data_IF_420171237180
#
_entry.id   IF_420171237180
#
_cell.length_a   1.000
_cell.length_b   1.000
_cell.length_c   1.000
_cell.angle_alpha   90.00
_cell.angle_beta   90.00
_cell.angle_gamma   90.00
#
_symmetry.space_group_name_H-M   'P 1'
#
loop_
_entity.id
_entity.type
_entity.pdbx_description
1 polymer ?
#
# COMPACT_ATOMS: atom_id res chain seq x y z
N UNK A 1 49.19 32.73 5.61
CA UNK A 1 48.20 32.30 6.85
C UNK A 1 47.34 33.60 6.95
N UNK A 2 46.41 33.55 6.78
CA UNK A 2 45.29 32.71 6.93
C UNK A 2 44.35 31.95 5.77
N UNK A 3 44.07 30.78 5.91
CA UNK A 3 43.27 30.12 4.76
C UNK A 3 42.01 29.88 5.37
N UNK A 4 41.49 31.34 5.42
CA UNK A 4 39.77 31.00 6.59
C UNK A 4 38.70 31.58 6.12
N UNK A 5 38.94 31.35 4.41
CA UNK A 5 37.72 31.86 3.56
C UNK A 5 37.01 30.60 2.63
N UNK A 6 38.16 29.87 2.20
CA UNK A 6 37.76 28.52 1.41
C UNK A 6 37.52 27.65 1.82
N UNK A 7 37.04 27.41 3.19
CA UNK A 7 36.32 26.24 3.83
C UNK A 7 34.68 26.44 4.37
N UNK A 8 34.72 28.07 4.57
CA UNK A 8 33.36 28.01 4.52
C UNK A 8 32.13 27.68 3.58
N UNK A 9 32.62 27.96 2.48
CA UNK A 9 31.81 27.67 1.05
C UNK A 9 31.63 26.17 0.65
N UNK A 10 32.06 25.60 1.04
CA UNK A 10 32.32 24.23 0.55
C UNK A 10 31.60 23.07 1.26
N UNK A 11 31.33 23.57 2.67
CA UNK A 11 30.55 22.38 3.62
C UNK A 11 28.88 22.77 3.64
N UNK A 12 28.45 23.46 2.83
CA UNK A 12 27.11 23.56 2.68
C UNK A 12 26.62 22.85 1.08
N UNK A 13 27.09 22.36 0.69
CA UNK A 13 26.51 21.67 -0.53
C UNK A 13 26.45 19.92 -0.30
N UNK A 14 26.62 19.46 0.66
CA UNK A 14 26.91 17.98 0.37
C UNK A 14 25.27 17.50 1.23
N UNK A 15 24.11 18.34 1.89
CA UNK A 15 23.22 17.85 2.25
C UNK A 15 21.92 17.68 0.91
N UNK A 16 22.80 16.77 -0.21
CA UNK A 16 21.64 16.68 -1.34
C UNK A 16 21.06 15.27 -0.46
N UNK A 17 19.94 15.58 0.15
CA UNK A 17 19.43 14.86 1.09
C UNK A 17 18.58 13.98 -0.29
N UNK A 18 19.70 12.81 -0.05
CA UNK A 18 18.82 11.28 -0.82
C UNK A 18 17.67 11.06 -0.54
N UNK A 19 16.48 11.83 -1.10
CA UNK A 19 15.36 11.28 -0.50
C UNK A 19 14.68 10.11 -1.07
N UNK A 20 15.13 8.65 -0.68
CA UNK A 20 15.32 7.38 -0.89
C UNK A 20 13.87 7.78 -0.88
N UNK A 21 12.79 7.35 -2.37
CA UNK A 21 11.85 7.02 -1.89
C UNK A 21 11.45 5.90 -1.38
N UNK A 22 10.19 6.43 -0.01
CA UNK A 22 10.07 6.19 0.98
C UNK A 22 8.77 5.43 0.99
N UNK A 23 9.71 4.05 0.34
CA UNK A 23 8.73 2.52 0.16
C UNK A 23 7.91 2.23 0.71
N UNK A 24 6.65 1.90 1.23
CA UNK A 24 6.26 1.46 1.77
C UNK A 24 6.44 0.18 2.82
N UNK A 25 6.68 -0.40 3.66
CA UNK A 25 7.71 -0.81 4.94
C UNK A 25 7.77 -2.61 3.95
N UNK A 26 9.05 -2.80 3.61
CA UNK A 26 9.40 -4.36 2.94
C UNK A 26 8.72 -5.34 3.98
N UNK A 27 8.07 -5.13 4.85
CA UNK A 27 7.73 -6.22 5.77
C UNK A 27 5.74 -6.91 4.96
N UNK A 28 4.86 -5.55 4.24
CA UNK A 28 4.08 -5.64 3.58
C UNK A 28 4.64 -6.69 2.56
N UNK A 29 5.70 -6.28 1.69
CA UNK A 29 6.16 -7.08 0.46
C UNK A 29 6.64 -8.65 0.89
N UNK A 30 6.41 -9.27 2.18
CA UNK A 30 6.85 -10.54 2.88
C UNK A 30 5.37 -11.25 3.09
N UNK A 31 4.68 -10.69 3.27
CA UNK A 31 3.52 -11.30 3.49
C UNK A 31 2.91 -12.35 2.08
N UNK A 32 2.88 -13.58 2.61
CA UNK A 32 2.28 -14.59 1.71
C UNK A 32 0.91 -14.24 1.24
N UNK A 33 0.26 -13.64 0.37
CA UNK A 33 -1.17 -13.05 -0.27
C UNK A 33 -1.35 -14.24 -1.25
N UNK A 34 -0.75 -15.09 -1.30
CA UNK A 34 -1.63 -16.28 -2.14
C UNK A 34 -1.64 -17.34 -0.91
N UNK A 35 -1.48 -17.27 0.13
CA UNK A 35 -1.67 -18.44 1.48
C UNK A 35 -2.45 -17.83 1.64
N UNK A 36 -2.64 -16.37 1.88
CA UNK A 36 -3.81 -15.11 2.73
C UNK A 36 -4.97 -15.74 1.94
N UNK A 37 -5.05 -15.39 0.51
CA UNK A 37 -6.23 -15.43 -0.31
C UNK A 37 -6.65 -17.34 -0.34
N UNK A 38 -5.89 -18.16 -0.40
CA UNK A 38 -6.09 -19.45 -0.50
C UNK A 38 -6.86 -20.10 0.71
N UNK A 39 -6.50 -19.40 2.18
CA UNK A 39 -6.89 -19.93 3.14
C UNK A 39 -8.40 -18.60 3.48
N UNK A 40 -9.71 -19.33 3.52
CA UNK A 40 -10.64 -18.80 4.03
C UNK A 40 -10.58 -18.03 5.61
N UNK A 41 -10.05 -18.74 6.47
CA UNK A 41 -9.60 -18.53 7.99
C UNK A 41 -8.31 -17.32 7.86
N UNK A 42 -7.74 -17.29 7.21
CA UNK A 42 -6.35 -16.65 7.31
C UNK A 42 -6.99 -14.99 6.83
N UNK A 43 -7.90 -15.03 5.43
CA UNK A 43 -8.38 -14.07 4.89
C UNK A 43 -9.34 -13.22 5.49
N UNK A 44 -10.18 -13.99 6.27
CA UNK A 44 -11.27 -13.58 7.23
C UNK A 44 -10.48 -13.01 8.26
N UNK A 45 -9.49 -13.33 9.02
CA UNK A 45 -8.58 -12.30 9.78
C UNK A 45 -8.22 -11.01 8.93
N UNK A 46 -7.77 -11.15 8.04
CA UNK A 46 -7.12 -9.56 7.69
C UNK A 46 -8.36 -8.72 7.38
N UNK A 47 -9.60 -9.22 6.90
CA UNK A 47 -10.57 -8.18 6.97
C UNK A 47 -11.27 -8.45 8.40
N UNK A 48 -11.31 -9.07 8.83
CA UNK A 48 -12.14 -8.50 11.08
C UNK A 48 -10.68 -7.56 11.06
N UNK A 49 -9.59 -7.53 10.47
CA UNK A 49 -8.40 -6.69 11.36
C UNK A 49 -8.64 -5.11 10.91
N UNK A 50 -8.82 -5.55 9.31
CA UNK A 50 -9.02 -4.19 8.76
C UNK A 50 -11.09 -3.43 8.85
N UNK A 51 -11.40 -4.18 9.07
CA UNK A 51 -12.78 -3.68 9.09
C UNK A 51 -12.96 -3.09 10.70
N UNK A 52 -12.27 -3.84 11.61
CA UNK A 52 -11.98 -3.10 13.22
C UNK A 52 -12.99 -4.46 14.09
N UNK A 53 -13.34 -5.16 13.22
CA UNK A 53 -14.63 -6.49 13.78
C UNK A 53 -12.93 -7.37 14.29
N UNK A 54 -12.04 -7.28 14.68
CA UNK A 54 -10.97 -8.30 14.81
C UNK A 54 -9.79 -7.82 15.69
N UNK A 55 -9.10 -8.67 16.04
CA UNK A 55 -7.56 -8.70 16.47
C UNK A 55 -6.73 -8.28 15.20
N UNK A 56 -5.62 -7.33 15.16
CA UNK A 56 -5.09 -7.42 14.49
C UNK A 56 -3.72 -7.80 14.76
N UNK A 57 -2.73 -8.74 13.99
CA UNK A 57 -0.99 -9.25 14.19
C UNK A 57 -0.47 -7.81 13.40
N UNK A 58 0.71 -7.92 13.98
CA UNK A 58 1.63 -6.49 13.36
C UNK A 58 1.71 -5.96 12.27
N UNK A 59 1.65 -7.05 11.65
CA UNK A 59 1.63 -7.15 9.49
C UNK A 59 0.60 -6.78 9.67
N UNK A 60 -0.90 -7.04 9.95
CA UNK A 60 -2.34 -6.69 9.28
C UNK A 60 -2.40 -5.05 9.90
N UNK A 61 -2.12 -4.60 11.18
CA UNK A 61 -1.58 -3.26 11.30
C UNK A 61 -0.86 -2.75 10.52
N UNK A 62 0.51 -2.79 10.56
CA UNK A 62 0.98 -2.11 9.29
C UNK A 62 0.12 -1.88 7.93
N UNK A 63 -0.09 -2.77 7.01
CA UNK A 63 -1.50 -2.36 6.40
C UNK A 63 -2.64 -1.67 6.50
N UNK A 64 -3.22 -1.79 7.43
CA UNK A 64 -4.38 -1.51 8.24
C UNK A 64 -4.09 0.08 8.27
N UNK A 65 -2.84 0.70 8.88
CA UNK A 65 -2.53 1.90 9.00
C UNK A 65 -2.03 2.90 7.63
N UNK A 66 -1.41 2.14 6.30
CA UNK A 66 -1.25 2.68 5.34
C UNK A 66 -2.07 1.99 4.10
N UNK A 67 -2.92 1.66 4.65
CA UNK A 67 -4.26 1.31 3.51
C UNK A 67 -5.06 2.44 2.87
N UNK A 68 -5.18 3.44 3.97
CA UNK A 68 -5.90 4.93 2.90
C UNK A 68 -4.93 5.15 2.58
N UNK A 69 -3.82 5.45 3.01
CA UNK A 69 -2.80 6.56 2.09
C UNK A 69 -2.59 5.97 0.93
N UNK A 70 -2.49 4.55 0.42
CA UNK A 70 -2.34 3.91 -0.87
C UNK A 70 -3.20 4.12 -1.67
N UNK A 71 -4.76 3.89 -1.00
CA UNK A 71 -5.91 4.39 -1.93
C UNK A 71 -5.65 5.77 -2.31
N UNK A 72 -5.44 6.67 -1.50
CA UNK A 72 -5.77 8.01 -2.07
C UNK A 72 -4.69 8.52 -2.32
N UNK A 73 -3.41 7.68 -2.35
CA UNK A 73 -2.28 8.45 -3.02
C UNK A 73 -2.49 7.57 -4.68
N UNK A 74 -2.96 6.89 -4.94
CA UNK A 74 -3.01 5.65 -6.01
C UNK A 74 -1.50 4.65 -6.25
N UNK A 75 -1.21 4.32 -4.51
CA UNK A 75 0.49 3.69 -4.41
C UNK A 75 1.51 4.41 -5.36
N UNK A 76 1.34 5.66 -4.79
CA UNK A 76 2.40 6.33 -5.39
C UNK A 76 3.85 6.43 -5.15
N UNK A 77 3.93 5.89 -3.53
CA UNK A 77 5.21 5.29 -3.06
C UNK A 77 5.23 3.78 -3.30
N UNK A 78 4.35 3.35 -3.56
CA UNK A 78 4.71 1.78 -3.70
C UNK A 78 5.34 1.01 -4.73
N UNK A 79 6.53 0.30 -4.22
CA UNK A 79 7.01 -0.81 -4.86
C UNK A 79 6.64 -1.39 -5.93
N UNK A 80 6.93 -1.90 -7.15
CA UNK A 80 5.69 -2.80 -8.24
C UNK A 80 5.49 -3.79 -7.43
N UNK A 81 6.23 -4.53 -6.54
CA UNK A 81 5.82 -6.00 -5.86
C UNK A 81 4.37 -6.01 -4.96
N UNK A 82 4.78 -4.48 -4.38
CA UNK A 82 3.54 -4.51 -3.40
C UNK A 82 2.35 -3.83 -4.46
N UNK A 83 2.68 -3.10 -5.29
CA UNK A 83 1.42 -2.44 -6.44
C UNK A 83 0.79 -3.91 -7.16
N UNK A 84 1.70 -4.84 -7.57
CA UNK A 84 0.98 -6.30 -7.89
C UNK A 84 0.34 -7.12 -7.15
N UNK A 85 0.57 -7.39 -5.81
CA UNK A 85 0.09 -8.08 -4.92
C UNK A 85 -1.24 -7.24 -4.48
N UNK A 86 -1.23 -5.51 -4.28
CA UNK A 86 -2.86 -5.05 -4.33
C UNK A 86 -3.86 -5.46 -5.23
N UNK A 87 -2.96 -5.40 -6.28
CA UNK A 87 -4.05 -5.46 -7.47
C UNK A 87 -4.46 -6.88 -7.74
N UNK A 88 -3.65 -8.22 -7.35
CA UNK A 88 -4.29 -9.37 -7.04
C UNK A 88 -5.19 -9.59 -5.64
N UNK A 89 -5.12 -8.81 -4.74
CA UNK A 89 -6.04 -9.25 -3.43
C UNK A 89 -7.40 -8.57 -3.84
N UNK A 90 -7.55 -7.18 -4.65
CA UNK A 90 -8.32 -6.48 -4.84
C UNK A 90 -9.11 -6.95 -5.78
N UNK A 91 -8.64 -7.75 -6.93
CA UNK A 91 -9.38 -8.50 -7.88
C UNK A 91 -10.19 -9.65 -7.61
N UNK A 92 -9.20 -10.85 -6.34
CA UNK A 92 -9.51 -11.89 -5.71
C UNK A 92 -11.19 -11.30 -5.08
N UNK A 93 -10.97 -10.39 -4.27
CA UNK A 93 -12.06 -10.07 -3.58
C UNK A 93 -12.63 -9.18 -3.73
N UNK A 94 -12.82 -8.67 -4.91
CA UNK A 94 -14.43 -7.94 -5.89
C UNK A 94 -14.89 -9.46 -6.21
N UNK A 95 -14.01 -10.22 -6.80
CA UNK A 95 -14.83 -11.45 -7.93
C UNK A 95 -15.33 -12.58 -6.62
N UNK A 96 -14.46 -12.75 -6.12
CA UNK A 96 -14.76 -14.05 -5.05
C UNK A 96 -15.32 -13.56 -3.71
N UNK A 97 -14.81 -12.49 -3.24
CA UNK A 97 -15.92 -11.93 -1.98
C UNK A 97 -16.48 -10.33 -1.66
N UNK A 98 -17.38 -10.38 -2.64
CA UNK A 98 -18.11 -9.32 -2.77
C UNK A 98 -18.78 -8.50 -1.30
N UNK A 99 -18.88 -9.34 -0.49
CA UNK A 99 -19.88 -8.67 0.77
C UNK A 99 -18.27 -8.28 1.56
N UNK A 100 -17.33 -8.80 2.32
CA UNK A 100 -16.02 -8.23 2.48
C UNK A 100 -15.79 -7.25 1.38
N UNK A 101 -15.56 -7.21 0.31
CA UNK A 101 -14.98 -5.80 -0.46
C UNK A 101 -15.97 -4.66 -0.14
N UNK A 102 -17.24 -5.08 -0.38
CA UNK A 102 -18.32 -3.54 0.62
C UNK A 102 -18.12 -3.46 2.05
N UNK A 103 -17.83 -4.32 2.97
CA UNK A 103 -17.24 -3.79 3.98
C UNK A 103 -15.88 -2.84 3.71
N UNK A 104 -14.82 -3.19 3.25
CA UNK A 104 -13.78 -2.60 3.11
C UNK A 104 -13.85 -1.66 2.24
N UNK A 105 -14.95 -1.33 1.51
CA UNK A 105 -15.23 -0.16 0.28
C UNK A 105 -15.37 0.79 1.60
N UNK A 106 -16.77 0.94 2.41
CA UNK A 106 -17.50 1.12 3.47
C UNK A 106 -16.16 2.44 4.11
N UNK A 107 -15.17 1.45 4.34
CA UNK A 107 -14.11 2.53 5.40
C UNK A 107 -13.23 3.26 4.79
N UNK A 108 -12.77 2.53 3.78
CA UNK A 108 -11.09 3.09 3.32
C UNK A 108 -11.70 3.83 1.66
N UNK A 109 -12.80 3.67 0.83
CA UNK A 109 -13.24 4.13 -0.53
C UNK A 109 -14.60 4.90 -0.57
N UNK A 110 -15.31 5.47 0.28
CA UNK A 110 -15.90 6.14 0.68
C UNK A 110 -16.45 7.09 -0.46
N UNK A 111 -15.40 7.57 -1.28
CA UNK A 111 -16.24 7.76 -3.05
C UNK A 111 -16.03 6.78 -3.87
N UNK A 112 -15.76 5.41 -3.56
CA UNK A 112 -16.19 4.36 -4.60
C UNK A 112 -14.93 4.91 -5.73
N UNK A 113 -13.90 5.75 -5.87
CA UNK A 113 -12.91 5.67 -6.21
C UNK A 113 -12.23 4.37 -7.07
N UNK A 114 -12.16 3.55 -5.67
CA UNK A 114 -10.98 2.16 -6.09
C UNK A 114 -12.22 1.16 -6.98
N UNK A 115 -13.35 1.14 -6.37
CA UNK A 115 -14.31 -0.08 -6.69
C UNK A 115 -14.70 0.27 -8.00
N UNK A 116 -14.46 1.60 -8.98
CA UNK A 116 -14.81 2.06 -10.15
C UNK A 116 -13.35 1.62 -11.13
N UNK A 117 -12.41 2.04 -10.11
CA UNK A 117 -10.78 0.63 -10.90
C UNK A 117 -11.07 -0.93 -10.87
N UNK A 118 -11.37 -1.55 -10.21
CA UNK A 118 -11.60 -2.63 -10.20
C UNK A 118 -13.02 -3.48 -10.21
N UNK A 119 -13.99 -2.68 -10.49
CA UNK A 119 -15.23 -3.51 -10.43
C UNK A 119 -15.79 -3.62 -12.40
N UNK A 120 -15.49 -4.40 -12.33
CA UNK A 120 -15.88 -4.42 -13.57
C UNK A 120 -15.28 -4.37 -15.00
N UNK A 121 -14.45 -5.21 -15.33
CA UNK A 121 -14.27 -5.24 -16.71
C UNK A 121 -14.12 -4.39 -17.95
N UNK A 122 -13.22 -3.35 -17.83
CA UNK A 122 -12.81 -2.67 -18.67
C UNK A 122 -10.96 -2.61 -18.50
N UNK A 123 -10.47 -3.13 -19.08
CA UNK A 123 -9.12 -3.11 -19.79
C UNK A 123 -8.05 -1.75 -19.48
N UNK A 124 -6.99 -2.23 -19.49
CA UNK A 124 -5.86 -1.06 -19.55
C UNK A 124 -5.44 0.00 -19.05
N UNK A 125 -4.19 0.38 -18.69
CA UNK A 125 -2.94 -0.38 -18.20
C UNK A 125 -2.55 1.06 -17.43
N UNK A 126 -0.61 0.35 -16.62
CA UNK A 126 -0.23 1.13 -15.99
C UNK A 126 -0.20 2.23 -14.85
N UNK A 127 -0.22 1.44 -13.94
CA UNK A 127 0.35 2.31 -12.57
C UNK A 127 1.02 3.13 -13.32
N UNK A 128 0.86 4.41 -13.15
CA UNK A 128 2.07 5.64 -13.34
C UNK A 128 3.61 5.41 -12.99
N UNK A 129 4.22 5.73 -13.61
CA UNK A 129 5.79 5.56 -12.80
C UNK A 129 6.06 6.57 -12.10
#
# INVERSE_FOLDING_TARGET
MDFKCSVFFCVVLCFVVVYGAETYSSALEDIDVDAVLKNQRLFKRYVDCLTNEGSCTPDQKDLKDVLPEILATDCAKCSKKLRALFEKVAKYTVDNKPEDFKKLQKLYDPDGVYKSRFGSTNKTTESPA
#
